data_IF_045023234317
#
_entry.id   IF_045023234317
#
_cell.length_a   1.000
_cell.length_b   1.000
_cell.length_c   1.000
_cell.angle_alpha   90.00
_cell.angle_beta   90.00
_cell.angle_gamma   90.00
#
_symmetry.space_group_name_H-M   'P 1'
#
loop_
_entity.id
_entity.type
_entity.pdbx_description
1 polymer ?
2 non-polymer ?
3 water ?
#
# COMPACT_ATOMS: atom_id res chain seq x y z
N UNK A 2 21.17 -4.60 -2.96
CA UNK A 2 21.42 -6.02 -3.35
C UNK A 2 20.08 -6.69 -3.73
N UNK A 3 20.13 -7.55 -4.73
CA UNK A 3 19.05 -8.49 -5.05
C UNK A 3 18.93 -9.73 -4.12
N UNK A 4 19.51 -9.67 -2.92
CA UNK A 4 19.29 -10.68 -1.91
C UNK A 4 18.31 -10.08 -0.87
N UNK A 5 17.53 -10.93 -0.23
CA UNK A 5 16.45 -10.50 0.69
C UNK A 5 16.95 -10.62 2.10
N UNK A 6 16.91 -9.54 2.85
CA UNK A 6 17.31 -9.57 4.24
C UNK A 6 16.05 -9.32 5.04
N UNK A 7 15.85 -10.12 6.07
CA UNK A 7 14.69 -10.05 6.94
C UNK A 7 15.16 -9.83 8.38
N UNK A 8 14.69 -8.77 9.03
CA UNK A 8 15.02 -8.49 10.41
C UNK A 8 13.89 -8.95 11.32
N UNK A 9 14.26 -9.65 12.39
CA UNK A 9 13.32 -10.28 13.32
C UNK A 9 12.34 -11.14 12.52
N UNK A 10 12.94 -12.10 11.82
CA UNK A 10 12.20 -13.04 10.99
C UNK A 10 11.62 -14.08 11.91
N UNK A 11 10.31 -14.04 12.07
CA UNK A 11 9.54 -14.93 12.95
C UNK A 11 8.74 -15.96 12.15
N UNK A 12 8.07 -16.84 12.89
CA UNK A 12 7.25 -17.91 12.28
C UNK A 12 6.20 -17.42 11.24
N UNK A 13 5.53 -16.30 11.53
CA UNK A 13 4.38 -15.84 10.73
C UNK A 13 4.59 -14.45 10.10
N UNK A 14 5.62 -13.74 10.57
CA UNK A 14 5.91 -12.41 10.07
C UNK A 14 7.37 -12.09 10.27
N UNK A 15 7.85 -11.11 9.50
CA UNK A 15 9.14 -10.50 9.69
C UNK A 15 8.89 -9.05 10.09
N UNK A 16 9.75 -8.48 10.88
CA UNK A 16 9.49 -7.14 11.33
C UNK A 16 9.90 -6.15 10.24
N UNK A 17 11.02 -6.43 9.57
CA UNK A 17 11.57 -5.55 8.53
C UNK A 17 12.07 -6.37 7.34
N UNK A 18 11.82 -5.91 6.12
CA UNK A 18 12.38 -6.55 4.95
C UNK A 18 13.18 -5.56 4.15
N UNK A 19 14.32 -5.98 3.62
CA UNK A 19 15.20 -5.11 2.88
C UNK A 19 15.55 -5.80 1.59
N UNK A 20 15.32 -5.13 0.47
CA UNK A 20 15.60 -5.69 -0.84
C UNK A 20 15.78 -4.57 -1.83
N UNK A 21 16.71 -4.76 -2.76
CA UNK A 21 16.93 -3.81 -3.85
C UNK A 21 17.06 -2.37 -3.32
N UNK A 22 17.85 -2.19 -2.27
CA UNK A 22 18.10 -0.88 -1.64
C UNK A 22 16.84 -0.20 -1.14
N UNK A 23 15.86 -1.03 -0.75
CA UNK A 23 14.56 -0.56 -0.31
C UNK A 23 14.18 -1.37 0.91
N UNK A 24 13.45 -0.74 1.82
CA UNK A 24 13.15 -1.28 3.12
C UNK A 24 11.68 -1.07 3.34
N UNK A 25 11.01 -2.12 3.82
CA UNK A 25 9.57 -2.10 4.06
C UNK A 25 9.37 -2.44 5.53
N UNK A 26 8.38 -1.80 6.14
CA UNK A 26 8.12 -1.93 7.57
C UNK A 26 6.77 -1.37 7.89
N UNK A 27 6.13 -1.92 8.91
CA UNK A 27 4.85 -1.45 9.40
C UNK A 27 4.98 -1.21 10.90
N UNK A 28 4.73 0.01 11.35
CA UNK A 28 4.86 0.28 12.76
C UNK A 28 3.50 0.16 13.41
N UNK A 29 3.47 -0.51 14.55
CA UNK A 29 2.27 -0.64 15.33
C UNK A 29 2.55 -0.18 16.76
N UNK A 30 1.51 0.28 17.47
CA UNK A 30 1.74 0.83 18.82
C UNK A 30 2.23 -0.17 19.89
N UNK A 31 2.97 0.35 20.88
CA UNK A 31 3.43 -0.47 22.01
C UNK A 31 2.48 -0.37 23.20
N UNK A 32 2.10 0.85 23.58
CA UNK A 32 1.21 1.09 24.72
C UNK A 32 -0.24 1.11 24.24
N UNK A 33 -0.95 0.05 24.57
CA UNK A 33 -2.30 -0.16 24.06
C UNK A 33 -3.33 0.75 24.71
N UNK A 34 -3.07 1.17 25.95
CA UNK A 34 -3.94 2.15 26.65
C UNK A 34 -3.62 3.63 26.34
N UNK A 35 -2.54 3.90 25.61
CA UNK A 35 -2.22 5.28 25.26
C UNK A 35 -3.21 5.79 24.22
N UNK A 36 -3.44 7.11 24.25
CA UNK A 36 -4.19 7.81 23.25
C UNK A 36 -3.45 7.88 21.91
N UNK A 37 -4.09 8.47 20.90
CA UNK A 37 -3.55 8.43 19.54
C UNK A 37 -2.29 9.27 19.39
N UNK A 38 -2.16 10.37 20.15
CA UNK A 38 -0.97 11.19 20.09
C UNK A 38 0.24 10.41 20.57
N UNK A 39 0.12 9.78 21.73
CA UNK A 39 1.20 8.93 22.21
C UNK A 39 1.49 7.78 21.24
N UNK A 40 0.46 7.11 20.73
CA UNK A 40 0.66 5.94 19.88
C UNK A 40 1.37 6.35 18.59
N UNK A 41 0.97 7.51 18.03
CA UNK A 41 1.63 7.99 16.81
C UNK A 41 3.09 8.41 17.05
N UNK A 42 3.32 9.23 18.07
CA UNK A 42 4.67 9.70 18.46
C UNK A 42 5.62 8.52 18.73
N UNK A 43 5.10 7.56 19.46
CA UNK A 43 5.83 6.35 19.82
C UNK A 43 6.13 5.50 18.58
N UNK A 44 5.18 5.43 17.65
CA UNK A 44 5.40 4.62 16.48
C UNK A 44 6.42 5.27 15.57
N UNK A 45 6.41 6.58 15.47
CA UNK A 45 7.42 7.27 14.70
C UNK A 45 8.80 7.09 15.32
N UNK A 46 8.89 7.03 16.65
CA UNK A 46 10.16 6.70 17.35
C UNK A 46 10.66 5.31 17.05
N UNK A 47 9.76 4.32 16.94
CA UNK A 47 10.16 2.93 16.54
C UNK A 47 10.70 2.86 15.11
N UNK A 48 10.02 3.55 14.21
CA UNK A 48 10.43 3.66 12.84
C UNK A 48 11.86 4.19 12.73
N UNK A 49 12.16 5.32 13.38
CA UNK A 49 13.54 5.82 13.45
C UNK A 49 14.53 4.73 13.88
N UNK A 50 14.25 4.08 14.98
CA UNK A 50 15.13 3.06 15.55
C UNK A 50 15.40 1.96 14.53
N UNK A 51 14.33 1.47 13.91
CA UNK A 51 14.39 0.48 12.83
C UNK A 51 15.22 1.00 11.67
N UNK A 52 14.99 2.23 11.21
CA UNK A 52 15.74 2.78 10.08
C UNK A 52 17.24 2.93 10.41
N UNK A 53 17.59 3.33 11.63
CA UNK A 53 19.00 3.55 11.92
C UNK A 53 19.79 2.28 12.24
N UNK A 54 19.10 1.26 12.73
CA UNK A 54 19.73 -0.04 12.93
C UNK A 54 20.28 -0.56 11.59
N UNK A 55 19.63 -0.17 10.47
CA UNK A 55 20.05 -0.54 9.12
C UNK A 55 20.91 0.52 8.43
N UNK A 56 21.33 1.53 9.18
CA UNK A 56 22.12 2.58 8.60
C UNK A 56 21.33 3.59 7.79
N UNK A 57 19.99 3.52 7.82
CA UNK A 57 19.18 4.54 7.13
C UNK A 57 18.72 5.56 8.14
N UNK A 58 17.79 6.44 7.77
CA UNK A 58 17.28 7.43 8.74
C UNK A 58 15.89 7.94 8.30
N UNK A 59 15.24 8.80 9.08
CA UNK A 59 13.90 9.31 8.72
C UNK A 59 13.89 10.29 7.58
N UNK A 60 15.06 10.82 7.24
CA UNK A 60 15.19 11.67 6.07
C UNK A 60 15.11 10.86 4.84
N UNK A 61 15.20 9.52 4.95
CA UNK A 61 15.29 8.65 3.79
C UNK A 61 14.00 7.88 3.55
N UNK A 62 12.92 8.29 4.17
CA UNK A 62 11.67 7.58 4.01
C UNK A 62 11.06 8.08 2.72
N UNK A 63 10.50 7.17 1.93
CA UNK A 63 9.99 7.49 0.62
C UNK A 63 8.49 7.71 0.62
N UNK A 64 7.76 6.81 1.25
CA UNK A 64 6.30 6.87 1.27
C UNK A 64 5.75 6.37 2.59
N UNK A 65 4.72 7.01 3.13
CA UNK A 65 4.12 6.60 4.42
C UNK A 65 2.60 6.58 4.31
N UNK A 66 1.98 5.53 4.80
CA UNK A 66 0.55 5.43 4.83
C UNK A 66 0.16 5.21 6.27
N UNK A 67 -0.67 6.10 6.77
CA UNK A 67 -1.12 6.10 8.16
C UNK A 67 -2.58 5.63 8.19
N UNK A 68 -2.85 4.55 8.91
CA UNK A 68 -4.19 4.06 9.11
C UNK A 68 -4.62 4.43 10.52
N UNK A 69 -5.75 5.12 10.65
CA UNK A 69 -6.32 5.47 11.96
C UNK A 69 -7.60 4.70 12.12
N UNK A 70 -7.88 4.21 13.31
CA UNK A 70 -9.15 3.56 13.59
C UNK A 70 -10.35 4.53 13.68
N UNK A 71 -10.08 5.80 13.93
CA UNK A 71 -11.13 6.78 14.22
C UNK A 71 -10.74 8.09 13.58
N UNK A 72 -11.70 8.71 12.93
CA UNK A 72 -11.53 9.94 12.18
C UNK A 72 -11.28 11.09 13.16
N UNK A 73 -11.75 10.93 14.40
CA UNK A 73 -11.53 11.92 15.48
C UNK A 73 -10.04 12.03 15.93
N UNK A 74 -9.20 11.09 15.51
CA UNK A 74 -7.79 11.06 15.89
C UNK A 74 -6.88 11.72 14.87
N UNK A 75 -7.42 12.18 13.75
CA UNK A 75 -6.61 12.90 12.73
C UNK A 75 -5.70 14.03 13.30
N UNK A 76 -6.23 14.86 14.19
CA UNK A 76 -5.50 16.03 14.67
C UNK A 76 -4.39 15.57 15.60
N UNK A 77 -4.68 14.59 16.43
CA UNK A 77 -3.68 14.06 17.34
C UNK A 77 -2.49 13.44 16.58
N UNK A 78 -2.76 12.71 15.50
CA UNK A 78 -1.67 12.10 14.74
C UNK A 78 -0.90 13.09 13.86
N UNK A 79 -1.53 14.15 13.38
CA UNK A 79 -0.80 15.26 12.69
C UNK A 79 0.11 16.06 13.60
N UNK A 80 -0.31 16.25 14.84
CA UNK A 80 0.50 16.92 15.81
C UNK A 80 1.76 16.10 16.07
N UNK A 81 1.65 14.78 16.24
CA UNK A 81 2.84 13.92 16.39
C UNK A 81 3.70 13.94 15.14
N UNK A 82 3.08 13.75 13.99
CA UNK A 82 3.81 13.80 12.74
C UNK A 82 4.56 15.11 12.62
N UNK A 83 3.88 16.21 12.91
CA UNK A 83 4.46 17.53 12.73
C UNK A 83 5.66 17.82 13.64
N UNK A 84 5.69 17.18 14.80
CA UNK A 84 6.76 17.36 15.76
C UNK A 84 8.02 16.58 15.34
N UNK A 85 7.83 15.57 14.48
CA UNK A 85 8.85 14.60 14.08
C UNK A 85 9.38 14.80 12.68
N UNK A 86 8.50 15.05 11.71
CA UNK A 86 8.88 15.09 10.29
C UNK A 86 10.05 16.02 10.01
N UNK A 87 10.90 15.67 9.04
CA UNK A 87 12.04 16.47 8.70
C UNK A 87 11.68 17.42 7.55
N UNK A 88 11.65 18.72 7.87
CA UNK A 88 11.32 19.76 6.90
C UNK A 88 12.19 19.61 5.66
N UNK A 89 11.56 19.66 4.49
CA UNK A 89 12.31 19.49 3.23
C UNK A 89 12.71 18.05 2.87
N UNK A 90 12.52 17.10 3.78
CA UNK A 90 12.94 15.72 3.55
C UNK A 90 11.80 14.73 3.89
N UNK A 91 10.58 15.21 3.78
CA UNK A 91 9.40 14.44 4.13
C UNK A 91 8.99 13.46 2.98
N UNK A 92 8.43 12.31 3.32
CA UNK A 92 7.96 11.42 2.27
C UNK A 92 6.59 11.82 1.73
N UNK A 93 6.15 11.15 0.67
CA UNK A 93 4.73 11.16 0.29
C UNK A 93 3.94 10.60 1.45
N UNK A 94 2.82 11.20 1.75
CA UNK A 94 2.06 10.83 2.92
C UNK A 94 0.62 10.66 2.53
N UNK A 95 -0.03 9.78 3.24
CA UNK A 95 -1.35 9.41 2.90
C UNK A 95 -2.00 8.85 4.19
N UNK A 96 -3.08 9.48 4.62
CA UNK A 96 -3.79 9.11 5.83
C UNK A 96 -5.22 8.71 5.52
N UNK A 97 -5.62 7.53 5.99
CA UNK A 97 -6.99 7.04 5.86
C UNK A 97 -7.45 6.36 7.12
N UNK A 98 -8.77 6.28 7.31
CA UNK A 98 -9.35 5.65 8.49
C UNK A 98 -9.85 4.28 8.13
N UNK A 99 -9.51 3.28 8.91
CA UNK A 99 -9.86 1.92 8.59
C UNK A 99 -9.91 1.09 9.86
N UNK A 100 -10.43 -0.13 9.76
CA UNK A 100 -10.46 -1.02 10.91
C UNK A 100 -9.10 -1.69 11.06
N UNK A 101 -8.63 -1.77 12.29
CA UNK A 101 -7.31 -2.26 12.59
C UNK A 101 -7.45 -3.58 13.35
N UNK A 102 -6.42 -4.42 13.31
CA UNK A 102 -6.52 -5.76 13.88
C UNK A 102 -6.80 -5.73 15.40
N UNK A 103 -6.09 -4.90 16.15
CA UNK A 103 -6.26 -4.83 17.61
C UNK A 103 -7.16 -3.65 17.90
N UNK A 104 -8.22 -3.84 18.71
CA UNK A 104 -9.17 -2.74 18.93
C UNK A 104 -8.65 -1.60 19.84
N UNK A 105 -7.51 -1.83 20.49
CA UNK A 105 -6.80 -0.80 21.25
C UNK A 105 -5.82 0.05 20.39
N UNK A 106 -5.65 -0.28 19.10
CA UNK A 106 -4.73 0.47 18.22
C UNK A 106 -5.44 1.69 17.69
N UNK A 107 -4.93 2.88 17.95
CA UNK A 107 -5.56 4.07 17.36
C UNK A 107 -4.91 4.34 15.99
N UNK A 108 -3.70 3.84 15.79
CA UNK A 108 -2.89 4.17 14.61
C UNK A 108 -2.01 2.99 14.21
N UNK A 109 -1.65 2.94 12.94
CA UNK A 109 -0.66 2.01 12.41
C UNK A 109 0.00 2.72 11.21
N UNK A 110 1.27 2.42 10.94
CA UNK A 110 2.00 3.23 9.94
C UNK A 110 2.92 2.39 9.05
N UNK A 111 2.64 2.32 7.76
CA UNK A 111 3.48 1.54 6.87
C UNK A 111 4.41 2.50 6.13
N UNK A 112 5.62 2.03 5.95
CA UNK A 112 6.79 2.82 5.55
C UNK A 112 7.51 2.06 4.47
N UNK A 113 7.79 2.70 3.34
CA UNK A 113 8.82 2.26 2.40
C UNK A 113 9.93 3.30 2.46
N UNK A 114 11.18 2.88 2.60
CA UNK A 114 12.34 3.76 2.77
C UNK A 114 13.53 3.31 1.92
N UNK A 115 14.51 4.21 1.70
CA UNK A 115 15.76 3.87 0.99
C UNK A 115 16.78 3.45 2.02
N UNK A 116 17.59 2.45 1.67
CA UNK A 116 18.52 1.89 2.63
C UNK A 116 19.85 1.57 1.94
N UNK B 2 18.74 6.15 -9.96
CA UNK B 2 19.71 6.69 -8.95
C UNK B 2 19.29 6.29 -7.54
N UNK B 3 20.28 5.87 -6.77
CA UNK B 3 20.14 5.74 -5.33
C UNK B 3 20.19 7.07 -4.56
N UNK B 4 20.11 8.20 -5.25
CA UNK B 4 19.88 9.48 -4.59
C UNK B 4 18.37 9.72 -4.64
N UNK B 5 17.81 10.29 -3.57
CA UNK B 5 16.40 10.56 -3.45
C UNK B 5 16.13 11.95 -3.96
N UNK B 6 15.21 12.08 -4.90
CA UNK B 6 14.76 13.37 -5.38
C UNK B 6 13.32 13.60 -4.92
N UNK B 7 13.07 14.74 -4.31
CA UNK B 7 11.73 15.14 -3.85
C UNK B 7 11.21 16.38 -4.61
N UNK B 8 9.97 16.31 -5.12
CA UNK B 8 9.31 17.42 -5.80
C UNK B 8 8.29 18.05 -4.89
N UNK B 9 8.30 19.39 -4.87
CA UNK B 9 7.49 20.21 -3.94
C UNK B 9 7.64 19.73 -2.50
N UNK B 10 8.86 19.86 -2.03
CA UNK B 10 9.27 19.43 -0.71
C UNK B 10 8.97 20.51 0.36
N UNK B 11 7.90 20.33 1.09
CA UNK B 11 7.50 21.31 2.07
C UNK B 11 7.96 20.90 3.48
N UNK B 12 7.42 21.55 4.51
CA UNK B 12 7.82 21.33 5.90
C UNK B 12 7.26 20.01 6.46
N UNK B 13 6.07 19.64 6.02
CA UNK B 13 5.36 18.47 6.56
C UNK B 13 5.09 17.36 5.56
N UNK B 14 5.28 17.62 4.27
CA UNK B 14 5.08 16.60 3.25
C UNK B 14 5.84 16.95 2.00
N UNK B 15 6.01 15.95 1.11
CA UNK B 15 6.44 16.13 -0.27
C UNK B 15 5.31 15.68 -1.22
N UNK B 16 5.19 16.30 -2.39
CA UNK B 16 4.14 15.91 -3.34
C UNK B 16 4.53 14.67 -4.19
N UNK B 17 5.79 14.62 -4.64
CA UNK B 17 6.33 13.51 -5.42
C UNK B 17 7.72 13.14 -4.92
N UNK B 18 8.04 11.84 -4.92
CA UNK B 18 9.35 11.33 -4.47
C UNK B 18 9.87 10.29 -5.48
N UNK B 19 11.13 10.41 -5.85
CA UNK B 19 11.71 9.61 -6.92
C UNK B 19 13.00 9.02 -6.40
N UNK B 20 13.13 7.71 -6.53
CA UNK B 20 14.27 7.00 -6.02
C UNK B 20 14.32 5.65 -6.74
N UNK B 21 15.53 5.22 -7.11
CA UNK B 21 15.74 3.88 -7.62
C UNK B 21 14.81 3.65 -8.79
N UNK B 22 14.72 4.66 -9.65
CA UNK B 22 13.93 4.66 -10.86
C UNK B 22 12.47 4.37 -10.69
N UNK B 23 11.95 4.84 -9.56
CA UNK B 23 10.59 4.61 -9.15
C UNK B 23 10.06 5.89 -8.51
N UNK B 24 8.79 6.18 -8.76
CA UNK B 24 8.14 7.40 -8.35
C UNK B 24 6.94 7.07 -7.48
N UNK B 25 6.79 7.77 -6.37
CA UNK B 25 5.61 7.68 -5.47
C UNK B 25 4.82 8.98 -5.54
N UNK B 26 3.49 8.89 -5.42
CA UNK B 26 2.62 10.06 -5.42
C UNK B 26 1.25 9.66 -4.93
N UNK B 27 0.61 10.48 -4.10
CA UNK B 27 -0.83 10.42 -3.86
C UNK B 27 -1.59 11.54 -4.58
N UNK B 28 -2.63 11.21 -5.33
CA UNK B 28 -3.41 12.23 -6.00
C UNK B 28 -4.64 12.51 -5.18
N UNK B 29 -5.04 13.76 -5.07
CA UNK B 29 -6.32 14.09 -4.45
C UNK B 29 -7.08 15.00 -5.38
N UNK B 30 -8.42 14.93 -5.37
CA UNK B 30 -9.16 15.75 -6.33
C UNK B 30 -9.12 17.24 -5.94
N UNK B 31 -9.10 18.13 -6.94
CA UNK B 31 -9.20 19.57 -6.72
C UNK B 31 -10.63 20.09 -6.83
N UNK B 32 -11.50 19.32 -7.48
CA UNK B 32 -12.91 19.66 -7.70
C UNK B 32 -13.80 19.13 -6.58
N UNK B 33 -13.69 19.72 -5.39
CA UNK B 33 -14.23 19.09 -4.19
C UNK B 33 -15.76 19.01 -4.11
N UNK B 34 -16.47 19.76 -4.94
CA UNK B 34 -17.94 19.73 -4.97
C UNK B 34 -18.51 18.83 -6.07
N UNK B 35 -17.66 18.22 -6.90
CA UNK B 35 -18.11 17.33 -7.97
C UNK B 35 -18.47 15.94 -7.44
N UNK B 36 -19.00 15.07 -8.31
CA UNK B 36 -19.33 13.69 -7.91
C UNK B 36 -18.10 12.75 -8.04
N UNK B 37 -18.24 11.54 -7.50
CA UNK B 37 -17.19 10.52 -7.52
C UNK B 37 -16.50 10.39 -8.90
N UNK B 38 -17.29 10.06 -9.93
CA UNK B 38 -16.76 9.91 -11.29
C UNK B 38 -15.90 11.10 -11.72
N UNK B 39 -16.32 12.30 -11.39
CA UNK B 39 -15.64 13.50 -11.89
C UNK B 39 -14.45 13.86 -11.00
N UNK B 40 -14.52 13.55 -9.70
CA UNK B 40 -13.37 13.67 -8.78
C UNK B 40 -12.27 12.67 -9.13
N UNK B 41 -12.67 11.47 -9.51
CA UNK B 41 -11.73 10.48 -10.01
C UNK B 41 -11.02 10.96 -11.26
N UNK B 42 -11.78 11.29 -12.28
CA UNK B 42 -11.16 11.72 -13.54
C UNK B 42 -10.17 12.86 -13.29
N UNK B 43 -10.57 13.80 -12.45
CA UNK B 43 -9.71 14.93 -12.11
C UNK B 43 -8.41 14.45 -11.46
N UNK B 44 -8.51 13.53 -10.50
CA UNK B 44 -7.31 12.95 -9.87
C UNK B 44 -6.40 12.28 -10.89
N UNK B 45 -7.00 11.52 -11.79
CA UNK B 45 -6.23 10.78 -12.78
C UNK B 45 -5.48 11.72 -13.67
N UNK B 46 -6.09 12.84 -13.99
CA UNK B 46 -5.48 13.86 -14.88
C UNK B 46 -4.27 14.54 -14.23
N UNK B 47 -4.41 14.95 -12.98
CA UNK B 47 -3.27 15.42 -12.18
C UNK B 47 -2.12 14.39 -12.18
N UNK B 48 -2.46 13.10 -12.07
CA UNK B 48 -1.45 12.03 -12.06
C UNK B 48 -0.70 12.04 -13.36
N UNK B 49 -1.46 12.06 -14.46
CA UNK B 49 -0.84 12.21 -15.79
C UNK B 49 0.08 13.43 -15.82
N UNK B 50 -0.38 14.53 -15.25
CA UNK B 50 0.42 15.77 -15.32
C UNK B 50 1.73 15.57 -14.58
N UNK B 51 1.63 14.94 -13.41
CA UNK B 51 2.78 14.68 -12.53
C UNK B 51 3.74 13.75 -13.21
N UNK B 52 3.23 12.68 -13.80
CA UNK B 52 4.13 11.69 -14.42
C UNK B 52 4.84 12.28 -15.65
N UNK B 53 4.14 13.11 -16.43
CA UNK B 53 4.75 13.73 -17.62
C UNK B 53 5.89 14.70 -17.25
N UNK B 54 5.70 15.51 -16.21
CA UNK B 54 6.76 16.44 -15.77
C UNK B 54 8.09 15.77 -15.43
N UNK B 55 8.05 14.52 -14.95
CA UNK B 55 9.27 13.78 -14.58
C UNK B 55 9.78 12.85 -15.67
N UNK B 56 9.10 12.82 -16.82
CA UNK B 56 9.55 12.01 -17.96
C UNK B 56 8.75 10.74 -18.20
N UNK B 57 7.90 10.37 -17.24
CA UNK B 57 7.14 9.13 -17.28
C UNK B 57 5.80 9.34 -17.97
N UNK B 58 4.88 8.39 -17.77
CA UNK B 58 3.53 8.51 -18.27
C UNK B 58 2.58 7.48 -17.65
N UNK B 59 1.32 7.58 -18.04
CA UNK B 59 0.30 6.68 -17.55
C UNK B 59 0.42 5.29 -18.17
N UNK B 60 1.41 5.11 -19.03
CA UNK B 60 1.83 3.82 -19.55
C UNK B 60 2.86 3.13 -18.70
N UNK B 61 3.38 3.82 -17.67
CA UNK B 61 4.50 3.33 -16.85
C UNK B 61 4.15 3.27 -15.36
N UNK B 62 2.86 3.23 -15.03
CA UNK B 62 2.42 3.06 -13.67
C UNK B 62 2.51 1.58 -13.30
N UNK B 63 2.96 1.28 -12.08
CA UNK B 63 3.17 -0.10 -11.69
C UNK B 63 2.03 -0.63 -10.78
N UNK B 64 1.55 0.19 -9.87
CA UNK B 64 0.57 -0.18 -8.88
C UNK B 64 -0.26 1.06 -8.50
N UNK B 65 -1.56 0.86 -8.23
CA UNK B 65 -2.47 1.94 -7.91
C UNK B 65 -3.49 1.49 -6.86
N UNK B 66 -3.55 2.20 -5.73
CA UNK B 66 -4.56 1.89 -4.71
C UNK B 66 -5.53 3.04 -4.61
N UNK B 67 -6.77 2.77 -4.95
CA UNK B 67 -7.81 3.77 -5.03
C UNK B 67 -8.60 3.63 -3.75
N UNK B 68 -8.64 4.69 -2.93
CA UNK B 68 -9.50 4.73 -1.73
C UNK B 68 -10.77 5.51 -2.02
N UNK B 69 -11.91 4.92 -1.74
CA UNK B 69 -13.19 5.59 -1.94
C UNK B 69 -13.79 5.83 -0.56
N UNK B 70 -14.44 6.98 -0.39
CA UNK B 70 -15.10 7.30 0.86
C UNK B 70 -16.38 6.53 1.05
N UNK B 71 -17.06 6.19 -0.04
CA UNK B 71 -18.43 5.65 -0.01
C UNK B 71 -18.53 4.42 -0.90
N UNK B 72 -19.09 3.34 -0.36
CA UNK B 72 -19.23 2.06 -1.08
C UNK B 72 -20.04 2.16 -2.38
N UNK B 73 -20.88 3.18 -2.47
CA UNK B 73 -21.80 3.35 -3.60
C UNK B 73 -21.11 3.88 -4.86
N UNK B 74 -19.82 4.21 -4.74
CA UNK B 74 -19.09 4.87 -5.83
C UNK B 74 -18.11 4.00 -6.59
N UNK B 75 -18.06 2.71 -6.26
CA UNK B 75 -17.20 1.76 -6.98
C UNK B 75 -17.44 1.83 -8.49
N UNK B 76 -18.68 1.60 -8.91
CA UNK B 76 -19.03 1.61 -10.33
C UNK B 76 -18.61 2.92 -11.03
N UNK B 77 -18.79 4.04 -10.35
CA UNK B 77 -18.43 5.32 -10.94
C UNK B 77 -16.90 5.53 -11.08
N UNK B 78 -16.11 5.12 -10.07
CA UNK B 78 -14.64 5.27 -10.18
C UNK B 78 -14.05 4.30 -11.21
N UNK B 79 -14.62 3.10 -11.32
CA UNK B 79 -14.34 2.20 -12.46
C UNK B 79 -14.64 2.82 -13.83
N UNK B 80 -15.77 3.51 -13.95
CA UNK B 80 -16.10 4.20 -15.21
C UNK B 80 -15.02 5.22 -15.55
N UNK B 81 -14.61 6.03 -14.60
CA UNK B 81 -13.57 7.06 -14.83
C UNK B 81 -12.18 6.46 -15.12
N UNK B 82 -11.91 5.31 -14.50
CA UNK B 82 -10.66 4.57 -14.71
C UNK B 82 -10.54 4.00 -16.14
N UNK B 83 -11.61 3.34 -16.60
CA UNK B 83 -11.64 2.68 -17.93
C UNK B 83 -11.54 3.67 -19.09
N UNK B 84 -12.08 4.87 -18.91
CA UNK B 84 -11.91 5.94 -19.89
C UNK B 84 -10.46 6.45 -19.94
N UNK B 85 -9.77 6.37 -18.81
CA UNK B 85 -8.40 6.88 -18.66
C UNK B 85 -7.29 5.84 -18.97
N UNK B 86 -7.45 4.61 -18.49
CA UNK B 86 -6.36 3.60 -18.53
C UNK B 86 -6.00 3.19 -19.96
N UNK B 87 -4.73 2.87 -20.18
CA UNK B 87 -4.16 2.47 -21.47
C UNK B 87 -4.15 0.95 -21.55
N UNK B 88 -5.01 0.40 -22.41
CA UNK B 88 -5.21 -1.05 -22.53
C UNK B 88 -3.90 -1.70 -22.86
N UNK B 89 -3.63 -2.83 -22.19
CA UNK B 89 -2.36 -3.51 -22.33
C UNK B 89 -1.16 -2.80 -21.72
N UNK B 90 -1.40 -1.67 -21.05
CA UNK B 90 -0.38 -1.02 -20.24
C UNK B 90 -0.93 -0.63 -18.88
N UNK B 91 -1.88 -1.42 -18.41
CA UNK B 91 -2.58 -1.15 -17.16
C UNK B 91 -1.72 -1.50 -15.97
N UNK B 92 -1.80 -0.71 -14.89
CA UNK B 92 -1.08 -1.08 -13.70
C UNK B 92 -1.89 -2.07 -12.89
N UNK B 93 -1.28 -2.69 -11.89
CA UNK B 93 -2.00 -3.46 -10.87
C UNK B 93 -2.85 -2.48 -10.07
N UNK B 94 -4.05 -2.89 -9.69
CA UNK B 94 -4.98 -1.97 -9.02
C UNK B 94 -5.65 -2.52 -7.75
N UNK B 95 -5.94 -1.60 -6.83
CA UNK B 95 -6.67 -1.89 -5.62
C UNK B 95 -7.71 -0.80 -5.52
N UNK B 96 -8.96 -1.18 -5.32
CA UNK B 96 -9.96 -0.22 -5.00
C UNK B 96 -10.60 -0.70 -3.75
N UNK B 97 -10.56 0.12 -2.68
CA UNK B 97 -11.29 -0.15 -1.44
C UNK B 97 -11.95 1.08 -0.84
N UNK B 98 -12.85 0.85 0.10
CA UNK B 98 -13.56 1.90 0.78
C UNK B 98 -12.97 2.14 2.15
N UNK B 99 -12.57 3.36 2.43
CA UNK B 99 -12.17 3.76 3.77
C UNK B 99 -12.50 5.24 3.98
N UNK B 100 -12.43 5.68 5.23
CA UNK B 100 -12.58 7.10 5.55
C UNK B 100 -11.43 7.95 5.04
N UNK B 101 -11.77 9.07 4.39
CA UNK B 101 -10.77 10.00 3.88
C UNK B 101 -10.68 11.22 4.82
N UNK B 102 -9.62 12.03 4.70
CA UNK B 102 -9.34 13.08 5.70
C UNK B 102 -10.22 14.32 5.52
N UNK B 103 -10.35 14.78 4.28
CA UNK B 103 -11.24 15.87 3.96
C UNK B 103 -12.63 15.31 3.66
N UNK B 104 -13.67 15.76 4.38
CA UNK B 104 -15.02 15.18 4.19
C UNK B 104 -15.63 15.37 2.80
N UNK B 105 -15.06 16.25 2.00
CA UNK B 105 -15.51 16.40 0.62
C UNK B 105 -14.73 15.50 -0.38
N UNK B 106 -13.81 14.67 0.12
CA UNK B 106 -13.12 13.68 -0.72
C UNK B 106 -14.02 12.48 -1.00
N UNK B 107 -14.27 12.22 -2.28
CA UNK B 107 -14.95 10.98 -2.65
C UNK B 107 -13.88 9.94 -2.89
N UNK B 108 -12.71 10.39 -3.35
CA UNK B 108 -11.65 9.53 -3.84
C UNK B 108 -10.24 10.07 -3.53
N UNK B 109 -9.27 9.15 -3.48
CA UNK B 109 -7.85 9.44 -3.25
C UNK B 109 -7.02 8.28 -3.84
N UNK B 110 -6.03 8.59 -4.66
CA UNK B 110 -5.33 7.57 -5.45
C UNK B 110 -3.83 7.60 -5.23
N UNK B 111 -3.30 6.51 -4.71
CA UNK B 111 -1.87 6.33 -4.44
C UNK B 111 -1.27 5.58 -5.62
N UNK B 112 -0.08 5.99 -6.01
CA UNK B 112 0.51 5.60 -7.28
C UNK B 112 2.00 5.25 -7.08
N UNK B 113 2.44 4.09 -7.56
CA UNK B 113 3.87 3.83 -7.70
C UNK B 113 4.10 3.68 -9.19
N UNK B 114 5.11 4.35 -9.75
CA UNK B 114 5.39 4.23 -11.19
C UNK B 114 6.88 4.12 -11.47
N UNK B 115 7.22 3.82 -12.70
CA UNK B 115 8.62 3.78 -13.14
C UNK B 115 9.02 5.09 -13.80
N UNK B 116 10.27 5.50 -13.65
CA UNK B 116 10.76 6.75 -14.28
C UNK B 116 12.17 6.59 -14.81
N UNK C 2 15.73 -5.49 -14.41
CA UNK C 2 15.55 -4.60 -15.58
C UNK C 2 14.58 -3.44 -15.32
N UNK C 3 14.90 -2.33 -15.99
CA UNK C 3 14.10 -1.13 -16.11
C UNK C 3 13.07 -1.15 -17.25
N UNK C 4 12.84 -2.30 -17.86
CA UNK C 4 11.75 -2.46 -18.85
C UNK C 4 10.62 -3.19 -18.17
N UNK C 5 9.44 -2.62 -18.22
CA UNK C 5 8.30 -3.13 -17.52
C UNK C 5 7.74 -4.30 -18.29
N UNK C 6 7.40 -5.37 -17.57
CA UNK C 6 6.76 -6.54 -18.12
C UNK C 6 5.39 -6.60 -17.52
N UNK C 7 4.36 -6.77 -18.34
CA UNK C 7 2.98 -6.91 -17.90
C UNK C 7 2.37 -8.20 -18.42
N UNK C 8 1.60 -8.87 -17.54
CA UNK C 8 1.13 -10.22 -17.76
C UNK C 8 -0.36 -10.32 -17.46
N UNK C 9 -1.16 -10.52 -18.50
CA UNK C 9 -2.60 -10.68 -18.36
C UNK C 9 -2.99 -12.16 -18.59
N UNK C 10 -3.84 -12.70 -17.72
CA UNK C 10 -4.32 -14.08 -17.84
C UNK C 10 -5.82 -14.02 -17.81
N UNK C 11 -6.45 -14.80 -18.67
CA UNK C 11 -7.92 -14.79 -18.75
C UNK C 11 -8.61 -15.23 -17.48
N UNK C 12 -8.02 -16.13 -16.70
CA UNK C 12 -8.70 -16.68 -15.50
C UNK C 12 -8.39 -15.90 -14.20
N UNK C 13 -7.98 -14.66 -14.34
CA UNK C 13 -7.26 -13.98 -13.27
C UNK C 13 -7.63 -12.50 -13.33
N UNK C 14 -8.04 -11.97 -12.19
CA UNK C 14 -8.61 -10.65 -12.19
C UNK C 14 -7.52 -9.58 -12.40
N UNK C 15 -6.42 -9.73 -11.69
CA UNK C 15 -5.32 -8.77 -11.74
C UNK C 15 -4.25 -9.18 -12.77
N UNK C 16 -3.66 -8.20 -13.44
CA UNK C 16 -2.43 -8.42 -14.15
C UNK C 16 -1.31 -8.61 -13.13
N UNK C 17 -0.13 -9.01 -13.60
CA UNK C 17 1.10 -9.06 -12.81
C UNK C 17 1.99 -8.07 -13.51
N UNK C 18 2.69 -7.26 -12.74
CA UNK C 18 3.61 -6.29 -13.27
C UNK C 18 4.99 -6.56 -12.65
N UNK C 19 6.01 -6.59 -13.51
CA UNK C 19 7.36 -6.86 -13.09
C UNK C 19 8.22 -5.71 -13.54
N UNK C 20 9.01 -5.16 -12.62
CA UNK C 20 9.89 -4.04 -12.92
C UNK C 20 10.98 -3.90 -11.88
N UNK C 21 12.22 -3.70 -12.33
CA UNK C 21 13.32 -3.39 -11.39
C UNK C 21 13.34 -4.51 -10.36
N UNK C 22 13.30 -5.72 -10.91
CA UNK C 22 13.39 -6.98 -10.20
C UNK C 22 12.37 -7.25 -9.12
N UNK C 23 11.22 -6.60 -9.26
CA UNK C 23 10.17 -6.57 -8.24
C UNK C 23 8.88 -6.85 -8.93
N UNK C 24 7.97 -7.53 -8.23
CA UNK C 24 6.70 -7.99 -8.81
C UNK C 24 5.54 -7.57 -7.95
N UNK C 25 4.49 -7.09 -8.60
CA UNK C 25 3.28 -6.65 -7.95
C UNK C 25 2.17 -7.50 -8.49
N UNK C 26 1.20 -7.79 -7.61
CA UNK C 26 0.03 -8.61 -7.94
C UNK C 26 -0.99 -8.44 -6.80
N UNK C 27 -2.28 -8.41 -7.14
CA UNK C 27 -3.36 -8.43 -6.16
C UNK C 27 -4.14 -9.72 -6.32
N UNK C 28 -4.28 -10.49 -5.25
CA UNK C 28 -5.07 -11.70 -5.28
C UNK C 28 -6.49 -11.44 -4.88
N UNK C 29 -7.45 -11.89 -5.69
CA UNK C 29 -8.87 -11.76 -5.40
C UNK C 29 -9.59 -13.13 -5.42
N UNK C 30 -10.53 -13.37 -4.49
CA UNK C 30 -11.30 -14.63 -4.42
C UNK C 30 -11.93 -15.05 -5.74
N UNK C 31 -12.00 -16.37 -5.97
CA UNK C 31 -12.64 -16.91 -7.18
C UNK C 31 -14.00 -17.51 -6.83
N UNK C 32 -14.19 -17.99 -5.60
CA UNK C 32 -15.42 -18.63 -5.19
C UNK C 32 -16.20 -17.75 -4.21
N UNK C 33 -17.07 -16.95 -4.80
CA UNK C 33 -17.77 -15.89 -4.10
C UNK C 33 -18.61 -16.31 -2.90
N UNK C 34 -19.23 -17.47 -2.94
CA UNK C 34 -20.12 -17.89 -1.85
C UNK C 34 -19.37 -18.56 -0.72
N UNK C 35 -18.07 -18.79 -0.94
CA UNK C 35 -17.21 -19.43 0.06
C UNK C 35 -16.94 -18.47 1.24
N UNK C 36 -16.63 -19.04 2.39
CA UNK C 36 -16.33 -18.27 3.60
C UNK C 36 -14.90 -17.66 3.57
N UNK C 37 -14.57 -16.92 4.63
CA UNK C 37 -13.35 -16.14 4.68
C UNK C 37 -12.09 -17.01 4.70
N UNK C 38 -12.13 -18.14 5.39
CA UNK C 38 -10.99 -19.06 5.47
C UNK C 38 -10.70 -19.62 4.11
N UNK C 39 -11.72 -20.14 3.43
CA UNK C 39 -11.57 -20.64 2.07
C UNK C 39 -11.02 -19.60 1.10
N UNK C 40 -11.56 -18.38 1.18
CA UNK C 40 -11.17 -17.35 0.25
C UNK C 40 -9.73 -16.94 0.47
N UNK C 41 -9.32 -16.93 1.75
CA UNK C 41 -7.96 -16.56 2.13
C UNK C 41 -7.03 -17.66 1.69
N UNK C 42 -7.33 -18.88 2.13
CA UNK C 42 -6.55 -20.09 1.74
C UNK C 42 -6.41 -20.29 0.23
N UNK C 43 -7.48 -20.08 -0.52
CA UNK C 43 -7.42 -20.26 -1.95
C UNK C 43 -6.77 -19.08 -2.63
N UNK C 44 -6.94 -17.88 -2.10
CA UNK C 44 -6.20 -16.73 -2.67
C UNK C 44 -4.69 -16.84 -2.42
N UNK C 45 -4.28 -17.26 -1.24
CA UNK C 45 -2.88 -17.60 -1.02
C UNK C 45 -2.38 -18.68 -2.02
N UNK C 46 -3.18 -19.72 -2.31
CA UNK C 46 -2.75 -20.74 -3.31
C UNK C 46 -2.60 -20.14 -4.70
N UNK C 47 -3.56 -19.34 -5.14
CA UNK C 47 -3.50 -18.52 -6.39
C UNK C 47 -2.21 -17.72 -6.54
N UNK C 48 -1.82 -17.05 -5.46
CA UNK C 48 -0.61 -16.24 -5.40
C UNK C 48 0.60 -17.08 -5.57
N UNK C 49 0.67 -18.21 -4.88
CA UNK C 49 1.84 -19.11 -5.09
C UNK C 49 2.00 -19.46 -6.57
N UNK C 50 0.89 -19.84 -7.19
CA UNK C 50 0.90 -20.34 -8.60
C UNK C 50 1.30 -19.23 -9.56
N UNK C 51 0.75 -18.04 -9.37
CA UNK C 51 1.17 -16.85 -10.08
C UNK C 51 2.65 -16.51 -9.87
N UNK C 52 3.16 -16.53 -8.64
CA UNK C 52 4.58 -16.24 -8.43
C UNK C 52 5.53 -17.25 -9.11
N UNK C 53 5.20 -18.53 -8.99
CA UNK C 53 5.97 -19.61 -9.62
C UNK C 53 5.97 -19.51 -11.12
N UNK C 54 4.84 -19.22 -11.72
CA UNK C 54 4.81 -19.10 -13.16
C UNK C 54 5.73 -17.99 -13.70
N UNK C 55 6.17 -17.07 -12.85
CA UNK C 55 7.09 -16.02 -13.25
C UNK C 55 8.40 -16.22 -12.49
N UNK C 56 8.71 -17.48 -12.18
CA UNK C 56 9.95 -17.85 -11.52
C UNK C 56 10.07 -17.59 -10.02
N UNK C 57 9.42 -16.51 -9.51
CA UNK C 57 9.44 -16.14 -8.06
C UNK C 57 8.76 -17.23 -7.22
N UNK C 58 8.62 -17.01 -5.91
CA UNK C 58 7.89 -17.95 -5.06
C UNK C 58 7.51 -17.36 -3.73
N UNK C 59 6.70 -18.09 -2.96
CA UNK C 59 6.10 -17.54 -1.76
C UNK C 59 7.13 -17.20 -0.71
N UNK C 60 8.30 -17.83 -0.83
CA UNK C 60 9.50 -17.46 -0.06
C UNK C 60 10.08 -16.06 -0.34
N UNK C 61 9.80 -15.49 -1.51
CA UNK C 61 10.38 -14.24 -1.94
C UNK C 61 9.36 -13.07 -1.83
N UNK C 62 8.30 -13.21 -1.04
CA UNK C 62 7.35 -12.12 -0.93
C UNK C 62 7.94 -11.10 0.05
N UNK C 63 7.91 -9.83 -0.35
CA UNK C 63 8.47 -8.77 0.49
C UNK C 63 7.46 -8.17 1.44
N UNK C 64 6.27 -7.88 0.93
CA UNK C 64 5.26 -7.16 1.69
C UNK C 64 3.86 -7.61 1.22
N UNK C 65 2.94 -7.76 2.15
CA UNK C 65 1.61 -8.25 1.84
C UNK C 65 0.61 -7.41 2.58
N UNK C 66 -0.38 -6.91 1.87
CA UNK C 66 -1.48 -6.15 2.51
C UNK C 66 -2.77 -6.96 2.38
N UNK C 67 -3.29 -7.41 3.50
CA UNK C 67 -4.55 -8.12 3.50
C UNK C 67 -5.69 -7.17 3.84
N UNK C 68 -6.59 -6.90 2.89
CA UNK C 68 -7.82 -6.16 3.19
C UNK C 68 -9.00 -7.09 3.51
N UNK C 69 -9.62 -6.90 4.68
CA UNK C 69 -10.79 -7.68 5.07
C UNK C 69 -12.06 -6.83 5.10
N UNK C 70 -13.17 -7.39 4.61
CA UNK C 70 -14.44 -6.70 4.61
C UNK C 70 -15.06 -6.61 6.00
N UNK C 71 -14.70 -7.54 6.89
CA UNK C 71 -15.36 -7.67 8.17
C UNK C 71 -14.35 -8.08 9.22
N UNK C 72 -14.37 -7.38 10.34
CA UNK C 72 -13.54 -7.68 11.50
C UNK C 72 -13.78 -9.08 12.04
N UNK C 73 -14.98 -9.62 11.81
CA UNK C 73 -15.31 -10.97 12.33
C UNK C 73 -14.47 -12.05 11.67
N UNK C 74 -13.94 -11.74 10.48
CA UNK C 74 -13.13 -12.69 9.71
C UNK C 74 -11.62 -12.64 10.00
N UNK C 75 -11.14 -11.86 10.97
CA UNK C 75 -9.70 -11.85 11.28
C UNK C 75 -9.17 -13.25 11.64
N UNK C 76 -9.87 -13.96 12.52
CA UNK C 76 -9.39 -15.28 12.97
C UNK C 76 -9.25 -16.26 11.80
N UNK C 77 -10.22 -16.30 10.93
CA UNK C 77 -10.23 -17.21 9.81
C UNK C 77 -9.10 -16.91 8.86
N UNK C 78 -8.80 -15.64 8.64
CA UNK C 78 -7.75 -15.27 7.70
C UNK C 78 -6.35 -15.53 8.27
N UNK C 79 -6.16 -15.27 9.57
CA UNK C 79 -4.94 -15.69 10.28
C UNK C 79 -4.72 -17.21 10.26
N UNK C 80 -5.81 -17.95 10.31
CA UNK C 80 -5.72 -19.39 10.26
C UNK C 80 -5.23 -19.87 8.89
N UNK C 81 -5.71 -19.30 7.81
CA UNK C 81 -5.22 -19.67 6.51
C UNK C 81 -3.77 -19.23 6.36
N UNK C 82 -3.51 -17.96 6.65
CA UNK C 82 -2.18 -17.40 6.56
C UNK C 82 -1.18 -18.25 7.34
N UNK C 83 -1.57 -18.65 8.54
CA UNK C 83 -0.66 -19.36 9.39
C UNK C 83 -0.36 -20.76 8.88
N UNK C 84 -1.26 -21.35 8.11
CA UNK C 84 -1.01 -22.68 7.47
C UNK C 84 -0.16 -22.60 6.20
N UNK C 85 -0.03 -21.42 5.64
CA UNK C 85 0.68 -21.21 4.38
C UNK C 85 2.07 -20.58 4.59
N UNK C 86 2.17 -19.58 5.47
CA UNK C 86 3.37 -18.75 5.58
C UNK C 86 4.66 -19.51 5.82
N UNK C 87 5.77 -19.11 5.21
CA UNK C 87 7.03 -19.81 5.37
C UNK C 87 7.80 -19.30 6.59
N UNK C 88 7.89 -20.13 7.63
CA UNK C 88 8.60 -19.77 8.85
C UNK C 88 10.01 -19.25 8.50
N UNK C 89 10.39 -18.11 9.07
CA UNK C 89 11.68 -17.52 8.79
C UNK C 89 11.83 -16.79 7.47
N UNK C 90 10.84 -16.91 6.58
CA UNK C 90 10.90 -16.23 5.28
C UNK C 90 9.64 -15.42 5.01
N UNK C 91 8.96 -15.00 6.08
CA UNK C 91 7.69 -14.29 5.99
C UNK C 91 7.83 -12.82 5.51
N UNK C 92 6.84 -12.31 4.77
CA UNK C 92 6.83 -10.94 4.35
C UNK C 92 6.46 -9.99 5.49
N UNK C 93 6.71 -8.69 5.30
CA UNK C 93 6.07 -7.71 6.17
C UNK C 93 4.56 -7.76 5.84
N UNK C 94 3.76 -7.62 6.86
CA UNK C 94 2.38 -7.99 6.76
C UNK C 94 1.44 -6.94 7.34
N UNK C 95 0.56 -6.43 6.50
CA UNK C 95 -0.39 -5.37 6.87
C UNK C 95 -1.80 -5.99 6.75
N UNK C 96 -2.64 -5.85 7.78
CA UNK C 96 -4.02 -6.33 7.71
C UNK C 96 -5.03 -5.27 8.15
N UNK C 97 -5.89 -4.80 7.25
CA UNK C 97 -6.89 -3.80 7.61
C UNK C 97 -8.29 -4.17 7.15
N UNK C 98 -9.29 -3.83 7.95
CA UNK C 98 -10.68 -4.01 7.56
C UNK C 98 -11.12 -2.83 6.73
N UNK C 99 -11.67 -3.06 5.57
CA UNK C 99 -12.13 -1.98 4.71
C UNK C 99 -13.19 -2.53 3.77
N UNK C 100 -13.94 -1.67 3.13
CA UNK C 100 -14.94 -2.10 2.15
C UNK C 100 -14.30 -2.54 0.85
N UNK C 101 -14.70 -3.71 0.35
CA UNK C 101 -14.10 -4.31 -0.83
C UNK C 101 -14.99 -4.09 -2.06
N UNK C 102 -14.41 -4.29 -3.25
CA UNK C 102 -15.05 -3.92 -4.51
C UNK C 102 -16.23 -4.84 -4.84
N UNK C 103 -16.27 -6.05 -4.29
CA UNK C 103 -17.43 -6.95 -4.50
C UNK C 103 -18.03 -7.34 -3.16
N UNK C 104 -19.36 -7.28 -3.04
CA UNK C 104 -19.91 -7.49 -1.70
C UNK C 104 -19.78 -8.92 -1.23
N UNK C 105 -19.49 -9.84 -2.14
CA UNK C 105 -19.18 -11.23 -1.76
C UNK C 105 -17.69 -11.53 -1.45
N UNK C 106 -16.76 -10.62 -1.76
CA UNK C 106 -15.34 -10.80 -1.30
C UNK C 106 -15.19 -10.61 0.20
N UNK C 107 -14.64 -11.61 0.88
CA UNK C 107 -14.33 -11.43 2.28
C UNK C 107 -12.89 -10.97 2.46
N UNK C 108 -12.06 -11.06 1.41
CA UNK C 108 -10.63 -10.83 1.54
C UNK C 108 -10.03 -10.47 0.19
N UNK C 109 -8.94 -9.72 0.23
CA UNK C 109 -8.21 -9.32 -0.97
C UNK C 109 -6.75 -9.10 -0.52
N UNK C 110 -5.79 -9.54 -1.31
CA UNK C 110 -4.40 -9.60 -0.84
C UNK C 110 -3.43 -8.98 -1.84
N UNK C 111 -2.84 -7.85 -1.45
CA UNK C 111 -1.84 -7.19 -2.29
C UNK C 111 -0.46 -7.75 -1.95
N UNK C 112 0.31 -8.02 -3.00
CA UNK C 112 1.63 -8.62 -2.89
C UNK C 112 2.69 -7.81 -3.62
N UNK C 113 3.85 -7.69 -2.99
CA UNK C 113 5.02 -7.17 -3.61
C UNK C 113 6.07 -8.23 -3.33
N UNK C 114 6.76 -8.70 -4.37
CA UNK C 114 7.66 -9.84 -4.26
C UNK C 114 8.91 -9.62 -5.13
N UNK C 115 9.97 -10.31 -4.78
CA UNK C 115 11.24 -10.20 -5.48
C UNK C 115 11.20 -11.15 -6.66
N UNK C 116 11.75 -10.72 -7.78
CA UNK C 116 12.04 -11.61 -8.91
C UNK C 116 13.53 -11.52 -9.25
#
# INVERSE_FOLDING_TARGET
>A
MSLSIVRIDAEDRWSDVVIYNNTLWYTGVPENLDADAFEQTANTLAQIDAVLEKQGSSKSRILDATIFLSDKADFAAMNKAWDAWVVAGHAPVRCTVQAGLMNPKYKVEIKIVAAVEGHHHHHH
>B
MSLSIVRIDAEDRWSDVVIYNNTLWYTGVPENLDADAFEQTANTLAQIDAVLEKQGSSKSRILDATIFLSDKADFAAMNKAWDAWVVAGHAPVRCTVQAGLMNPKYKVEIKIVAAVEGHHHHHH
>C
MSLSIVRIDAEDRWSDVVIYNNTLWYTGVPENLDADAFEQTANTLAQIDAVLEKQGSSKSRILDATIFLSDKADFAAMNKAWDAWVVAGHAPVRCTVQAGLMNPKYKVEIKIVAAVEGHHHHHH
#
